data_IF_798968920268
#
_entry.id   IF_798968920268
#
_cell.length_a   1.000
_cell.length_b   1.000
_cell.length_c   1.000
_cell.angle_alpha   90.00
_cell.angle_beta   90.00
_cell.angle_gamma   90.00
#
_symmetry.space_group_name_H-M   'P 1'
#
loop_
_entity.id
_entity.type
_entity.pdbx_description
1 polymer ?
#
# COMPACT_ATOMS: atom_id res chain seq x y z
N UNK A 1 2.03 13.81 29.01
CA UNK A 1 1.80 14.20 27.70
C UNK A 1 2.45 13.56 26.53
N UNK A 2 2.72 12.02 26.11
CA UNK A 2 3.90 11.41 25.50
C UNK A 2 2.68 11.74 24.48
N UNK A 3 4.21 12.44 23.32
CA UNK A 3 4.27 12.69 22.35
C UNK A 3 4.08 10.90 21.91
N UNK A 4 2.49 10.40 21.01
CA UNK A 4 2.66 9.42 20.22
C UNK A 4 3.69 9.55 19.19
N UNK A 5 5.31 9.04 19.75
CA UNK A 5 6.01 8.96 18.82
C UNK A 5 5.47 8.10 17.49
N UNK A 6 4.58 8.80 16.09
CA UNK A 6 4.04 8.27 15.01
C UNK A 6 5.92 7.30 14.63
N UNK A 7 5.39 6.26 14.87
CA UNK A 7 6.77 5.28 15.03
C UNK A 7 6.23 5.00 13.51
N UNK A 8 7.33 4.77 12.78
CA UNK A 8 6.89 4.65 10.85
C UNK A 8 7.66 3.52 11.34
N UNK A 9 7.54 1.97 10.71
CA UNK A 9 8.08 1.29 10.91
C UNK A 9 8.16 0.37 9.08
N UNK A 10 9.68 0.35 8.84
CA UNK A 10 9.32 -0.58 7.51
C UNK A 10 9.28 -1.79 7.31
N UNK A 11 7.71 -1.87 6.70
CA UNK A 11 6.92 -3.11 6.67
C UNK A 11 8.08 -4.04 5.44
N UNK A 12 8.01 -3.85 4.42
CA UNK A 12 8.89 -4.27 3.17
C UNK A 12 9.61 -2.97 2.37
N UNK A 13 10.81 -3.54 1.93
CA UNK A 13 11.64 -2.94 0.75
C UNK A 13 11.95 -4.13 -0.40
N UNK A 14 11.46 -3.45 -1.61
CA UNK A 14 11.65 -4.71 -3.21
C UNK A 14 12.13 -3.43 -3.71
N UNK A 15 13.53 -4.03 -4.56
CA UNK A 15 14.23 -3.25 -5.15
C UNK A 15 13.97 -3.18 -5.63
N UNK A 16 12.91 -3.83 -6.81
CA UNK A 16 12.94 -4.31 -8.11
C UNK A 16 11.40 -4.54 -8.37
N UNK A 17 10.90 -3.14 -8.51
CA UNK A 17 9.53 -3.01 -9.21
C UNK A 17 9.15 -2.24 -10.63
N UNK A 18 8.14 -2.39 -11.34
CA UNK A 18 7.94 -2.15 -12.24
C UNK A 18 6.31 -1.41 -12.26
N UNK A 19 6.16 0.31 -12.32
CA UNK A 19 5.35 0.91 -12.57
C UNK A 19 4.44 0.76 -13.96
N UNK A 20 3.04 0.92 -14.02
CA UNK A 20 2.37 0.81 -14.68
C UNK A 20 1.28 1.70 -14.87
N UNK A 21 1.34 2.90 -15.76
CA UNK A 21 -0.08 3.99 -15.99
C UNK A 21 -1.14 3.11 -16.19
N UNK A 22 -2.03 3.13 -15.34
CA UNK A 22 -3.19 2.32 -16.31
C UNK A 22 -3.97 3.78 -16.33
N UNK A 23 -5.48 3.77 -17.13
CA UNK A 23 -6.31 4.39 -17.13
C UNK A 23 -7.58 4.51 -15.72
N UNK A 24 -7.84 5.80 -15.61
CA UNK A 24 -8.78 6.01 -14.56
C UNK A 24 -10.18 5.01 -15.16
N UNK A 25 -10.78 4.40 -14.18
CA UNK A 25 -11.72 3.01 -14.38
C UNK A 25 -12.70 3.98 -15.14
N UNK A 26 -12.83 2.78 -16.07
CA UNK A 26 -13.88 2.71 -16.75
C UNK A 26 -14.84 1.60 -16.37
N UNK A 27 -15.70 2.18 -15.42
CA UNK A 27 -17.39 1.15 -15.08
C UNK A 27 -16.72 -0.44 -15.09
N UNK A 28 -17.26 -0.46 -13.07
CA UNK A 28 -17.85 -1.56 -13.12
C UNK A 28 -16.53 -3.39 -13.77
N UNK A 29 -15.21 -3.00 -14.41
CA UNK A 29 -14.86 -3.83 -14.86
C UNK A 29 -13.72 -3.87 -13.72
N UNK A 30 -13.02 -4.93 -13.03
CA UNK A 30 -12.09 -5.53 -12.87
C UNK A 30 -10.57 -5.13 -13.52
N UNK A 31 -9.44 -4.72 -12.68
CA UNK A 31 -8.42 -4.26 -13.43
C UNK A 31 -7.61 -5.54 -14.34
N UNK A 32 -7.41 -5.66 -15.34
CA UNK A 32 -6.46 -6.39 -16.17
C UNK A 32 -5.73 -6.11 -16.99
N UNK A 33 -4.19 -7.08 -16.34
CA UNK A 33 -2.83 -6.77 -16.95
C UNK A 33 -2.64 -6.52 -18.53
N UNK A 34 -3.63 -7.51 -18.86
CA UNK A 34 -3.68 -7.26 -20.00
C UNK A 34 -4.18 -6.09 -21.19
N UNK A 35 -4.96 -5.36 -20.28
CA UNK A 35 -4.75 -4.20 -21.00
C UNK A 35 -3.98 -2.96 -20.68
N UNK A 36 -3.21 -3.36 -20.07
CA UNK A 36 -1.74 -2.37 -19.60
C UNK A 36 -0.92 -2.77 -20.57
N UNK A 37 0.04 -1.76 -20.53
CA UNK A 37 1.45 -1.83 -20.90
C UNK A 37 2.46 -3.05 -20.71
N UNK A 38 2.33 -3.88 -20.59
CA UNK A 38 2.97 -4.54 -19.88
C UNK A 38 4.47 -4.82 -20.78
N UNK A 39 4.81 -4.54 -21.60
CA UNK A 39 5.78 -4.40 -22.59
C UNK A 39 6.56 -3.12 -22.21
N UNK A 40 6.03 -2.00 -21.99
CA UNK A 40 6.72 -1.04 -21.50
C UNK A 40 6.73 -0.49 -20.52
N UNK A 41 6.89 -0.63 -19.12
CA UNK A 41 7.05 0.14 -18.03
C UNK A 41 6.97 1.51 -17.74
N UNK A 42 6.08 1.97 -17.53
CA UNK A 42 6.17 3.95 -17.95
C UNK A 42 7.35 3.94 -16.81
N UNK A 43 7.71 3.02 -15.54
CA UNK A 43 8.60 3.90 -14.56
C UNK A 43 9.24 2.46 -13.66
N UNK A 44 10.08 2.18 -13.72
CA UNK A 44 11.01 1.24 -12.94
C UNK A 44 11.64 1.63 -11.53
N UNK A 45 11.99 1.02 -10.52
CA UNK A 45 12.53 1.54 -9.13
C UNK A 45 12.35 0.44 -8.09
N UNK A 46 12.48 1.29 -6.74
CA UNK A 46 12.45 0.77 -5.48
C UNK A 46 10.96 0.95 -4.66
N UNK A 47 10.22 0.31 -4.53
CA UNK A 47 9.12 -0.07 -3.64
C UNK A 47 9.41 0.19 -2.38
N UNK A 48 9.25 0.64 -1.31
CA UNK A 48 9.17 0.68 0.13
C UNK A 48 7.94 0.94 0.88
N UNK A 49 7.12 0.11 1.63
CA UNK A 49 6.57 0.40 2.47
C UNK A 49 6.76 0.28 3.78
N UNK A 50 6.11 1.62 4.60
CA UNK A 50 6.21 2.11 5.33
C UNK A 50 4.96 2.34 6.03
N UNK A 51 4.72 1.75 7.54
CA UNK A 51 3.55 1.92 8.46
C UNK A 51 3.77 3.07 9.39
N UNK A 52 2.73 4.00 9.50
CA UNK A 52 2.51 5.29 9.99
C UNK A 52 1.62 5.00 11.23
N UNK A 53 1.74 5.02 12.20
CA UNK A 53 0.28 4.29 13.23
C UNK A 53 -0.28 3.34 12.99
N UNK A 54 -1.79 3.58 12.02
CA UNK A 54 -2.58 2.76 11.57
C UNK A 54 -2.77 2.72 10.57
N UNK A 55 -1.93 3.45 9.34
CA UNK A 55 -2.01 3.96 7.84
C UNK A 55 -0.44 2.71 7.26
N UNK A 56 -0.21 2.01 6.19
CA UNK A 56 0.23 1.66 5.66
C UNK A 56 0.50 2.73 4.23
N UNK A 57 1.53 3.20 4.35
CA UNK A 57 1.97 4.24 3.05
C UNK A 57 3.51 3.50 2.36
N UNK A 58 3.20 3.30 0.87
CA UNK A 58 3.47 2.62 -0.45
C UNK A 58 4.38 3.72 -0.95
N UNK A 59 5.41 4.13 -0.39
CA UNK A 59 6.33 5.13 -1.36
C UNK A 59 7.61 4.51 -2.46
N UNK A 60 7.12 5.00 -3.29
CA UNK A 60 7.85 4.72 -4.61
C UNK A 60 9.05 5.52 -5.23
N UNK A 61 10.56 4.71 -5.03
CA UNK A 61 11.49 5.76 -4.63
C UNK A 61 12.63 5.09 -5.96
N UNK A 62 12.93 6.01 -6.80
CA UNK A 62 13.98 6.06 -8.14
C UNK A 62 15.40 4.69 -7.36
N UNK A 63 15.85 3.93 -8.08
CA UNK A 63 16.74 3.06 -7.23
C UNK A 63 17.69 4.12 -7.74
N UNK A 64 17.94 5.18 -8.49
CA UNK A 64 19.78 5.28 -8.67
C UNK A 64 19.79 6.53 -8.10
N UNK A 65 18.75 7.56 -7.80
CA UNK A 65 18.38 9.17 -7.52
C UNK A 65 18.18 9.08 -5.90
N UNK A 66 17.21 7.76 -5.73
CA UNK A 66 16.49 7.75 -4.54
C UNK A 66 15.32 8.87 -4.66
N UNK A 67 14.87 9.32 -5.09
CA UNK A 67 13.63 10.37 -5.59
C UNK A 67 12.63 9.80 -5.50
N UNK A 68 11.41 10.44 -4.74
CA UNK A 68 10.02 9.48 -4.11
C UNK A 68 9.34 10.13 -5.46
N UNK A 69 9.26 9.20 -6.09
CA UNK A 69 8.26 8.90 -7.62
C UNK A 69 6.43 9.73 -7.50
N UNK A 70 6.48 8.77 -6.02
CA UNK A 70 4.59 8.87 -5.82
C UNK A 70 4.67 7.52 -4.12
N UNK A 71 3.82 8.37 -3.70
CA UNK A 71 3.46 7.74 -2.22
C UNK A 71 1.55 7.12 -2.83
N UNK A 72 1.50 6.21 -2.13
CA UNK A 72 0.12 5.73 -1.67
C UNK A 72 -0.14 5.25 -0.24
N UNK A 73 -1.01 6.25 0.03
CA UNK A 73 -1.80 5.69 1.33
C UNK A 73 -2.88 4.66 1.34
N UNK A 74 -2.61 3.80 2.15
CA UNK A 74 -3.06 2.78 2.73
C UNK A 74 -4.01 2.59 3.78
N UNK A 75 -4.95 3.03 4.65
CA UNK A 75 -6.07 2.93 5.59
C UNK A 75 -6.54 2.18 6.08
N UNK A 76 -7.12 0.94 4.95
CA UNK A 76 -7.68 -0.02 5.00
C UNK A 76 -7.08 -0.93 4.11
N UNK A 77 -7.02 -2.78 4.71
CA UNK A 77 -6.91 -3.69 3.69
C UNK A 77 -7.88 -4.85 3.98
N UNK A 78 -8.22 -4.91 3.70
CA UNK A 78 -8.46 -5.06 2.18
C UNK A 78 -9.74 -4.46 1.47
N UNK A 79 -8.83 -3.22 0.43
CA UNK A 79 -9.63 -2.04 -0.10
C UNK A 79 -9.30 -1.96 -1.41
N UNK A 80 -9.84 -0.39 -1.70
CA UNK A 80 -9.43 -0.23 -3.14
C UNK A 80 -8.05 0.73 -2.93
N UNK A 81 -7.03 0.36 -2.45
CA UNK A 81 -6.40 1.25 -2.16
C UNK A 81 -4.82 0.14 -2.74
N UNK A 82 -5.44 -0.75 -2.75
CA UNK A 82 -4.61 -2.05 -3.33
C UNK A 82 -5.56 -3.02 -4.01
N UNK A 83 -5.79 -3.04 -5.37
CA UNK A 83 -6.32 -4.07 -5.54
C UNK A 83 -5.49 -5.10 -6.82
N UNK A 84 -5.78 -6.18 -6.85
CA UNK A 84 -4.98 -7.27 -7.70
C UNK A 84 -5.74 -7.39 -8.73
N UNK A 85 -4.85 -7.88 -9.94
CA UNK A 85 -5.36 -7.86 -11.34
C UNK A 85 -6.05 -9.48 -11.34
N UNK A 86 -7.21 -9.80 -11.99
CA UNK A 86 -7.52 -11.08 -12.14
C UNK A 86 -7.03 -12.22 -13.25
N UNK A 87 -6.35 -11.46 -14.01
CA UNK A 87 -5.30 -12.38 -15.02
C UNK A 87 -4.11 -12.84 -14.61
N UNK A 88 -3.68 -12.15 -13.36
CA UNK A 88 -1.83 -12.51 -13.02
C UNK A 88 -2.07 -11.88 -11.35
N UNK A 89 -0.77 -12.92 -10.85
CA UNK A 89 -0.88 -12.37 -9.72
C UNK A 89 0.52 -11.59 -9.41
N UNK A 90 1.01 -11.39 -10.01
CA UNK A 90 2.33 -10.67 -9.79
C UNK A 90 1.64 -9.25 -10.15
N UNK A 91 0.91 -8.73 -10.50
CA UNK A 91 0.55 -7.42 -10.93
C UNK A 91 -0.56 -6.53 -10.03
N UNK A 92 -0.72 -5.32 -9.53
CA UNK A 92 -0.96 -5.04 -8.77
C UNK A 92 -1.55 -3.80 -8.84
N UNK A 93 -2.77 -3.10 -8.70
CA UNK A 93 -3.46 -1.24 -9.02
C UNK A 93 -3.32 -0.94 -7.36
N UNK A 94 -2.50 -0.12 -7.14
CA UNK A 94 -2.13 0.96 -6.21
C UNK A 94 -3.15 2.41 -6.43
N UNK A 95 -3.76 2.98 -5.55
CA UNK A 95 -3.84 4.14 -5.29
C UNK A 95 -3.02 5.45 -5.06
N UNK A 96 -2.18 5.83 -5.79
CA UNK A 96 -0.97 6.98 -5.54
C UNK A 96 -1.74 8.01 -5.32
N UNK A 97 -1.37 9.47 -4.15
CA UNK A 97 -1.58 10.42 -4.08
C UNK A 97 -0.50 11.16 -4.31
N UNK A 98 -0.53 12.48 -5.07
CA UNK A 98 0.48 13.07 -5.27
C UNK A 98 0.08 14.07 -4.32
N UNK A 99 1.51 14.89 -4.50
CA UNK A 99 2.24 16.42 -3.38
C UNK A 99 1.03 17.15 -3.74
N UNK A 100 0.27 17.33 -4.73
CA UNK A 100 -1.06 18.37 -5.05
C UNK A 100 -2.46 17.57 -4.28
N UNK A 101 -2.33 16.52 -3.44
CA UNK A 101 -3.81 15.95 -3.15
C UNK A 101 -4.54 15.23 -4.38
N UNK A 102 -3.78 15.28 -5.24
CA UNK A 102 -4.36 14.28 -6.81
C UNK A 102 -4.40 13.13 -6.20
N UNK A 103 -5.50 11.98 -6.03
CA UNK A 103 -5.53 10.62 -6.26
C UNK A 103 -5.32 9.79 -7.81
N UNK A 104 -4.15 8.93 -7.72
CA UNK A 104 -3.92 8.52 -9.49
C UNK A 104 -4.29 6.93 -8.85
N UNK A 105 -4.94 6.12 -9.52
CA UNK A 105 -4.52 4.64 -9.93
C UNK A 105 -3.43 4.60 -11.12
N UNK A 106 -2.32 3.51 -10.18
CA UNK A 106 -1.20 3.22 -11.15
C UNK A 106 -1.41 1.21 -11.11
N UNK A 107 -0.94 0.77 -11.54
CA UNK A 107 -0.48 -0.35 -11.96
C UNK A 107 1.15 -0.82 -11.56
N UNK A 108 1.43 -1.41 -10.59
CA UNK A 108 2.60 -1.53 -10.35
C UNK A 108 2.87 -3.55 -10.57
N UNK A 109 3.91 -4.11 -11.04
CA UNK A 109 4.37 -5.24 -11.24
C UNK A 109 5.76 -5.75 -10.37
N UNK A 110 5.91 -6.96 -9.94
CA UNK A 110 7.34 -7.42 -9.42
C UNK A 110 7.65 -8.69 -10.26
N UNK A 111 8.78 -8.15 -10.82
CA UNK A 111 9.51 -9.11 -11.73
C UNK A 111 9.30 -10.86 -11.20
N UNK A 112 9.34 -10.78 -10.00
CA UNK A 112 9.30 -12.15 -9.30
C UNK A 112 8.12 -12.51 -8.76
N UNK A 113 7.54 -13.37 -8.61
CA UNK A 113 6.40 -14.08 -8.14
C UNK A 113 6.24 -13.93 -6.88
N UNK A 114 7.84 -14.36 -6.07
CA UNK A 114 7.87 -14.63 -4.53
C UNK A 114 7.86 -13.49 -3.96
N UNK A 115 8.14 -12.06 -4.85
CA UNK A 115 7.90 -10.72 -4.34
C UNK A 115 7.00 -10.02 -4.31
N UNK A 116 5.62 -10.03 -5.03
CA UNK A 116 4.52 -10.05 -5.21
C UNK A 116 3.45 -10.82 -4.57
N UNK A 117 3.88 -11.74 -4.11
CA UNK A 117 2.81 -12.91 -2.74
C UNK A 117 3.89 -11.90 -1.67
N UNK A 118 4.91 -12.05 -1.09
CA UNK A 118 5.06 -11.13 0.01
C UNK A 118 5.08 -9.65 0.06
N UNK A 119 5.19 -8.77 -0.91
CA UNK A 119 4.07 -7.89 -0.65
C UNK A 119 2.71 -7.84 -0.18
N UNK A 120 1.87 -9.03 -0.95
CA UNK A 120 0.39 -9.02 -0.61
C UNK A 120 0.04 -9.25 0.76
N UNK A 121 1.05 -10.44 1.61
CA UNK A 121 1.41 -10.72 2.60
C UNK A 121 1.88 -9.37 4.02
N UNK A 122 2.71 -9.04 3.44
CA UNK A 122 3.55 -8.15 3.81
C UNK A 122 2.26 -7.19 4.76
N UNK A 123 1.17 -6.50 3.90
CA UNK A 123 0.48 -5.54 3.75
C UNK A 123 -0.68 -6.32 4.64
N UNK A 124 -1.07 -7.38 3.98
CA UNK A 124 -2.43 -8.23 4.98
C UNK A 124 -2.17 -8.63 6.38
N UNK A 125 -1.16 -9.02 6.95
CA UNK A 125 -0.32 -9.38 7.94
C UNK A 125 -0.42 -7.84 8.70
N UNK A 126 0.33 -6.66 8.40
CA UNK A 126 0.36 -5.63 8.93
C UNK A 126 -1.52 -5.29 9.67
N UNK A 127 -2.37 -5.19 8.57
CA UNK A 127 -3.94 -4.37 8.84
C UNK A 127 -4.18 -5.75 9.48
N UNK A 128 -3.83 -6.88 9.63
CA UNK A 128 -4.49 -7.62 10.53
C UNK A 128 -3.90 -7.80 11.80
N UNK A 129 -2.76 -7.32 12.21
CA UNK A 129 -1.87 -6.94 13.50
C UNK A 129 -2.37 -5.80 14.01
N UNK A 130 -2.78 -4.87 13.19
CA UNK A 130 -2.70 -3.14 13.33
C UNK A 130 -4.39 -3.81 14.07
N UNK A 131 -5.44 -4.11 13.53
CA UNK A 131 -7.03 -5.00 13.67
C UNK A 131 -6.99 -6.02 15.03
N UNK A 132 -6.19 -6.63 15.28
CA UNK A 132 -5.92 -7.44 16.56
C UNK A 132 -5.65 -6.51 17.72
N UNK A 133 -4.29 -5.36 17.63
CA UNK A 133 -4.29 -4.75 18.60
C UNK A 133 -5.18 -3.52 19.02
N UNK A 134 -5.69 -3.19 18.07
CA UNK A 134 -7.19 -1.93 18.73
C UNK A 134 -8.15 -2.64 19.32
N UNK A 135 -8.13 -4.00 19.28
CA UNK A 135 -8.96 -5.11 20.12
C UNK A 135 -8.86 -5.02 21.84
N UNK A 136 -7.21 -4.73 22.09
CA UNK A 136 -6.17 -4.68 23.24
C UNK A 136 -6.05 -3.52 24.09
N UNK A 137 -6.67 -2.71 23.05
CA UNK A 137 -6.83 -1.38 24.78
C UNK A 137 -8.34 -1.91 25.19
N UNK A 138 -8.35 -2.29 26.33
CA UNK A 138 -9.58 -1.95 27.02
C UNK A 138 -9.61 -0.94 27.52
N UNK A 139 -10.97 -0.39 27.45
CA UNK A 139 -12.11 0.99 27.27
C UNK A 139 -11.50 1.50 28.96
N UNK A 140 -10.27 2.73 29.38
CA UNK A 140 -10.61 2.69 31.12
C UNK A 140 -11.79 3.89 30.68
N UNK A 141 -12.56 3.29 31.48
CA UNK A 141 -13.95 4.39 32.27
C UNK A 141 -14.47 3.58 31.95
N UNK A 142 -15.65 2.92 33.25
CA UNK A 142 -16.64 3.77 34.11
C UNK A 142 -16.49 3.90 35.42
N UNK A 143 -16.15 4.98 36.46
CA UNK A 143 -15.69 5.47 37.62
C UNK A 143 -17.47 4.98 38.58
N UNK A 144 -17.23 4.80 39.97
CA UNK A 144 -17.84 4.44 40.80
C UNK A 144 -18.85 5.71 41.13
N UNK A 145 -20.03 4.69 41.94
CA UNK A 145 -21.19 5.41 42.56
C UNK A 145 -20.98 4.17 43.73
N UNK A 146 -20.60 4.36 44.98
CA UNK A 146 -21.16 5.38 46.00
C UNK A 146 -22.20 4.69 46.66
N UNK A 147 -21.88 5.43 48.49
CA UNK A 147 -23.30 4.54 49.28
C UNK A 147 -23.03 2.98 49.71
#
# INVERSE_FOLDING_TARGET
>A
MAAELEYESVLCVKPDVSVYRIPPRASNRGYRASDWKLDQPDWTGRLRITSKGKTAYIKLEDKVSGELFAQAPVEQYPGIAVETVTDSSRYFVIRIQDGTGRSAFIGIGFTDRGDAFDFNVSLQDHFKTLQTRKEVLPSPGLQGVGA
#
